data_IF_662342003072
#
_entry.id   IF_662342003072
#
_cell.length_a   1.000
_cell.length_b   1.000
_cell.length_c   1.000
_cell.angle_alpha   90.00
_cell.angle_beta   90.00
_cell.angle_gamma   90.00
#
_symmetry.space_group_name_H-M   'P 1'
#
loop_
_entity.id
_entity.type
_entity.pdbx_description
1 polymer ?
#
# COMPACT_ATOMS: atom_id res chain seq x y z
N UNK A 1 -9.29 9.28 20.20
CA UNK A 1 -8.14 8.49 19.69
C UNK A 1 -7.85 8.16 17.89
N UNK A 2 -6.36 8.44 18.13
CA UNK A 2 -6.19 8.69 16.74
C UNK A 2 -5.41 7.83 16.08
N UNK A 3 -5.63 7.23 14.91
CA UNK A 3 -5.00 5.82 14.88
C UNK A 3 -3.87 5.87 14.57
N UNK A 4 -2.48 4.77 14.56
CA UNK A 4 -1.21 4.69 15.16
C UNK A 4 -0.98 3.69 13.99
N UNK A 5 -0.30 3.81 12.32
CA UNK A 5 0.64 3.22 11.99
C UNK A 5 0.03 2.31 10.77
N UNK A 6 -0.08 2.81 9.64
CA UNK A 6 0.54 1.60 8.47
C UNK A 6 2.41 1.67 8.59
N UNK A 7 2.35 0.38 8.56
CA UNK A 7 3.99 0.47 8.61
C UNK A 7 4.42 -0.27 7.05
N UNK A 8 4.88 0.46 6.64
CA UNK A 8 5.76 0.27 5.35
C UNK A 8 7.40 -0.24 5.49
N UNK A 9 7.51 -0.93 5.57
CA UNK A 9 8.98 -1.88 5.60
C UNK A 9 9.75 -1.29 4.48
N UNK A 10 9.61 -0.12 3.91
CA UNK A 10 10.72 0.47 3.07
C UNK A 10 11.69 0.12 2.94
N UNK A 11 12.29 -0.48 1.74
CA UNK A 11 13.79 -0.32 1.77
C UNK A 11 13.96 0.07 0.24
N UNK A 12 14.47 0.74 0.06
CA UNK A 12 15.25 1.79 -1.32
C UNK A 12 14.15 2.83 -1.68
N UNK A 13 15.30 4.04 -1.72
CA UNK A 13 15.23 5.41 -2.23
C UNK A 13 13.46 6.02 -2.29
N UNK A 14 13.28 5.82 -3.81
CA UNK A 14 12.29 6.14 -4.68
C UNK A 14 11.11 6.24 -3.76
N UNK A 15 11.00 4.75 -3.21
CA UNK A 15 9.35 4.70 -3.04
C UNK A 15 9.06 5.36 -1.16
N UNK A 16 10.13 5.71 -0.34
CA UNK A 16 10.32 6.34 0.70
C UNK A 16 9.79 7.77 0.33
N UNK A 17 10.63 8.22 -0.83
CA UNK A 17 10.39 9.65 -1.32
C UNK A 17 8.86 9.89 -1.90
N UNK A 18 8.20 9.04 -2.50
CA UNK A 18 6.55 9.06 -3.20
C UNK A 18 6.05 9.00 -1.86
N UNK A 19 6.44 8.11 -1.07
CA UNK A 19 5.13 8.02 0.55
C UNK A 19 5.77 9.35 1.33
N UNK A 20 6.78 10.13 1.51
CA UNK A 20 7.30 11.39 1.75
C UNK A 20 6.57 12.67 1.51
N UNK A 21 6.27 12.94 -0.33
CA UNK A 21 5.84 13.98 -0.58
C UNK A 21 4.34 13.98 -0.52
N UNK A 22 3.57 12.17 -0.50
CA UNK A 22 2.05 12.13 -0.46
C UNK A 22 1.69 12.27 1.03
N UNK A 23 2.53 12.65 1.79
CA UNK A 23 1.85 12.06 3.26
C UNK A 23 1.12 12.68 3.77
N UNK A 24 1.07 13.93 3.45
CA UNK A 24 -0.70 14.64 3.61
C UNK A 24 -2.00 14.03 3.23
N UNK A 25 -2.26 12.91 2.26
CA UNK A 25 -2.73 11.95 1.80
C UNK A 25 -2.84 10.91 2.83
N UNK A 26 -2.30 10.42 3.30
CA UNK A 26 -1.85 9.43 4.45
C UNK A 26 -2.63 10.19 5.96
N UNK A 27 -1.73 11.76 6.39
CA UNK A 27 -2.94 12.39 7.44
C UNK A 27 -3.96 12.69 7.46
N UNK A 28 -4.68 12.63 6.25
CA UNK A 28 -6.16 13.02 5.92
C UNK A 28 -7.20 12.11 6.15
N UNK A 29 -6.55 10.46 5.92
CA UNK A 29 -7.32 9.56 6.40
C UNK A 29 -6.87 8.97 7.42
N UNK A 30 -6.25 9.38 8.85
CA UNK A 30 -5.92 9.15 9.65
C UNK A 30 -4.98 8.29 9.99
N UNK A 31 -3.45 7.90 8.91
CA UNK A 31 -2.41 7.21 8.71
C UNK A 31 -1.14 7.93 8.97
N UNK A 32 -0.52 6.96 9.79
CA UNK A 32 0.77 7.40 9.79
C UNK A 32 1.60 6.52 8.66
N UNK A 33 2.96 6.94 8.67
CA UNK A 33 3.70 5.85 7.43
C UNK A 33 4.87 5.77 8.00
N UNK A 34 5.77 5.04 8.09
CA UNK A 34 6.83 4.72 8.49
C UNK A 34 7.55 3.83 7.78
N UNK A 35 8.85 4.15 7.49
CA UNK A 35 9.68 3.54 6.54
C UNK A 35 10.77 2.68 7.66
N UNK A 36 11.46 1.61 6.87
CA UNK A 36 12.47 1.08 7.93
C UNK A 36 13.56 0.03 7.06
N UNK A 37 14.66 0.03 7.41
CA UNK A 37 15.93 -0.52 6.99
C UNK A 37 16.84 -1.34 7.56
N UNK A 38 17.40 -2.04 6.83
CA UNK A 38 18.85 -3.13 8.05
C UNK A 38 19.78 -1.92 8.16
N UNK A 39 20.11 -0.51 7.36
CA UNK A 39 21.20 0.39 8.06
C UNK A 39 20.56 0.93 9.07
N UNK A 40 21.88 1.62 9.42
CA UNK A 40 21.99 2.67 10.83
C UNK A 40 21.44 3.62 10.57
N UNK A 41 21.09 4.26 12.06
CA UNK A 41 20.54 5.88 11.88
C UNK A 41 21.66 7.11 11.58
N UNK A 42 22.33 6.56 11.19
CA UNK A 42 23.48 7.61 10.85
C UNK A 42 23.53 6.99 9.04
N UNK A 43 23.81 5.81 8.61
CA UNK A 43 23.34 6.03 6.96
C UNK A 43 21.83 6.41 6.77
N UNK A 44 21.25 6.52 7.31
CA UNK A 44 19.63 7.49 7.11
C UNK A 44 20.00 8.08 7.39
N UNK A 45 20.75 9.57 8.61
CA UNK A 45 20.64 10.77 8.49
C UNK A 45 21.91 10.90 7.25
N UNK A 46 22.86 10.64 6.46
CA UNK A 46 23.80 10.75 5.35
C UNK A 46 22.54 11.19 4.15
N UNK A 47 22.03 10.05 4.23
CA UNK A 47 20.98 10.11 2.97
C UNK A 47 19.76 10.78 2.58
N UNK A 48 19.48 11.62 4.14
CA UNK A 48 18.72 12.56 3.93
C UNK A 48 19.61 13.88 3.22
N UNK A 49 20.57 13.78 3.95
CA UNK A 49 21.13 15.16 3.49
C UNK A 49 21.41 15.43 2.03
N UNK A 50 21.81 14.13 1.68
CA UNK A 50 22.33 13.70 0.03
C UNK A 50 21.13 14.72 -0.55
N UNK A 51 21.16 15.34 -2.15
CA UNK A 51 20.51 16.16 -2.70
C UNK A 51 19.77 14.54 -3.12
N UNK A 52 18.32 15.10 -4.13
CA UNK A 52 17.58 13.40 -5.00
C UNK A 52 18.29 14.04 -6.12
N UNK A 53 18.81 14.99 -6.84
CA UNK A 53 19.30 14.12 -8.06
C UNK A 53 20.81 13.84 -7.98
N UNK A 54 21.30 13.53 -6.86
CA UNK A 54 22.35 13.01 -6.66
C UNK A 54 22.12 11.13 -5.77
N UNK A 55 20.80 10.39 -5.77
CA UNK A 55 19.98 9.34 -5.86
C UNK A 55 19.96 9.50 -4.08
N UNK A 56 19.81 10.67 -3.71
CA UNK A 56 19.58 10.74 -1.97
C UNK A 56 18.25 10.78 -1.88
N UNK A 57 17.98 10.95 -0.58
CA UNK A 57 16.59 11.13 -0.04
C UNK A 57 15.81 12.53 0.27
N UNK A 58 16.90 13.41 0.13
CA UNK A 58 16.37 14.73 0.63
C UNK A 58 15.59 14.96 1.77
N UNK A 59 14.86 15.85 1.88
CA UNK A 59 13.80 16.07 3.15
C UNK A 59 13.00 15.19 3.26
N UNK A 60 12.69 14.66 4.05
CA UNK A 60 11.70 13.70 4.19
C UNK A 60 10.90 13.80 5.41
N UNK A 61 9.55 13.94 4.95
CA UNK A 61 8.53 13.84 6.31
C UNK A 61 8.02 12.60 7.07
N UNK A 62 8.83 11.26 7.44
CA UNK A 62 8.38 10.43 7.29
C UNK A 62 9.23 9.86 8.48
N UNK A 63 8.94 8.93 9.68
CA UNK A 63 10.50 8.54 9.91
C UNK A 63 10.98 7.52 9.35
N UNK A 64 12.27 7.37 9.31
CA UNK A 64 13.28 6.19 8.95
C UNK A 64 13.50 5.38 10.44
N UNK A 65 13.28 3.77 10.32
CA UNK A 65 13.76 3.26 11.22
C UNK A 65 15.05 2.34 10.86
N UNK A 66 15.94 2.00 12.09
CA UNK A 66 17.11 1.57 11.66
C UNK A 66 17.09 0.19 12.17
N UNK A 67 16.53 -0.90 11.42
CA UNK A 67 16.58 -2.47 12.15
C UNK A 67 18.13 -2.98 11.88
N UNK A 68 19.09 -2.59 12.74
CA UNK A 68 20.49 -2.58 12.62
C UNK A 68 20.38 -4.49 13.13
N UNK A 69 20.08 -4.48 14.18
CA UNK A 69 19.90 -5.76 14.64
C UNK A 69 18.99 -7.50 13.54
N UNK A 70 18.40 -6.63 12.32
CA UNK A 70 17.70 -7.17 11.28
C UNK A 70 16.57 -8.10 12.22
N UNK A 71 16.33 -7.55 13.00
CA UNK A 71 14.92 -9.02 14.01
C UNK A 71 13.90 -7.82 13.76
N UNK A 72 13.42 -7.00 13.08
CA UNK A 72 12.59 -6.45 12.55
C UNK A 72 11.79 -7.12 10.94
N UNK A 73 13.21 -7.15 10.19
CA UNK A 73 13.12 -7.36 8.97
C UNK A 73 12.48 -8.85 9.01
N UNK A 74 13.26 -9.95 9.92
CA UNK A 74 13.27 -11.27 10.12
C UNK A 74 11.81 -11.45 11.05
N UNK A 75 11.26 -10.72 11.98
CA UNK A 75 9.73 -11.05 12.55
C UNK A 75 8.94 -10.75 11.89
N UNK A 76 8.54 -10.02 10.79
CA UNK A 76 7.84 -9.55 9.57
C UNK A 76 8.10 -10.20 8.21
N UNK A 77 9.19 -11.35 8.51
CA UNK A 77 9.37 -12.94 7.40
C UNK A 77 9.70 -12.13 6.14
N UNK A 78 10.78 -10.76 6.30
CA UNK A 78 10.88 -9.94 4.46
C UNK A 78 12.71 -10.13 4.44
N UNK A 79 13.50 -10.90 5.98
CA UNK A 79 14.87 -10.53 5.64
C UNK A 79 15.36 -12.13 4.58
N UNK A 80 16.09 -11.67 3.88
CA UNK A 80 16.90 -12.47 2.92
C UNK A 80 17.76 -13.27 3.82
N UNK A 81 18.31 -14.15 4.05
CA UNK A 81 18.82 -15.08 5.00
C UNK A 81 19.84 -15.54 4.22
N UNK A 82 19.16 -16.06 3.14
CA UNK A 82 20.44 -16.64 2.59
C UNK A 82 20.60 -16.27 1.34
N UNK A 83 21.53 -16.64 0.05
CA UNK A 83 22.09 -16.06 -0.88
C UNK A 83 23.00 -14.84 -1.54
N UNK A 84 22.81 -14.57 -2.71
CA UNK A 84 23.68 -13.36 -2.89
C UNK A 84 23.35 -11.78 -1.71
N UNK A 85 22.26 -11.81 -1.85
CA UNK A 85 21.77 -11.12 -1.46
C UNK A 85 21.52 -11.25 0.06
N UNK A 86 21.50 -11.54 0.79
CA UNK A 86 21.90 -12.36 2.46
C UNK A 86 21.89 -10.56 3.51
N UNK A 87 21.14 -11.07 4.11
CA UNK A 87 21.28 -9.31 4.92
C UNK A 87 20.27 -8.39 4.55
N UNK A 88 20.05 -8.00 3.46
CA UNK A 88 19.26 -7.06 3.15
C UNK A 88 17.51 -7.80 3.00
N UNK A 89 16.32 -7.19 2.90
CA UNK A 89 15.06 -7.38 3.47
C UNK A 89 14.60 -6.99 2.13
N UNK A 90 13.19 -7.63 1.62
CA UNK A 90 12.65 -7.98 0.38
C UNK A 90 11.52 -6.14 0.36
N UNK A 91 11.23 -6.12 -0.52
CA UNK A 91 10.08 -4.94 -0.04
C UNK A 91 9.02 -5.10 0.23
N UNK A 92 9.08 -4.95 1.37
CA UNK A 92 7.52 -5.57 2.50
C UNK A 92 6.68 -4.32 2.64
N UNK A 93 5.51 -4.39 2.53
CA UNK A 93 3.90 -3.05 2.87
C UNK A 93 3.01 -4.01 3.53
N UNK A 94 2.82 -3.24 4.92
CA UNK A 94 2.26 -3.68 5.70
C UNK A 94 1.31 -2.78 6.42
N UNK A 95 -0.15 -2.94 6.15
CA UNK A 95 -0.82 -2.19 6.61
C UNK A 95 -1.35 -2.90 8.12
N UNK A 96 -1.22 -2.01 9.05
CA UNK A 96 -1.54 -2.34 10.26
C UNK A 96 -2.70 -1.41 11.39
N UNK A 97 -3.60 -2.17 11.53
CA UNK A 97 -5.04 -1.53 11.78
C UNK A 97 -4.50 -1.19 13.30
N UNK A 98 -5.22 -0.37 14.38
CA UNK A 98 -5.74 0.42 15.05
C UNK A 98 -5.57 -0.82 16.42
N UNK A 99 -5.82 -1.81 16.41
CA UNK A 99 -5.98 -3.29 16.87
C UNK A 99 -4.31 -3.88 16.75
N UNK A 100 -3.36 -3.12 16.23
CA UNK A 100 -2.00 -3.68 16.02
C UNK A 100 -2.03 -5.42 15.13
N UNK A 101 -3.58 -5.42 14.22
CA UNK A 101 -3.67 -6.45 13.72
C UNK A 101 -2.83 -6.04 12.47
N UNK A 102 -2.54 -7.08 11.49
CA UNK A 102 -1.98 -6.87 10.24
C UNK A 102 -2.41 -7.53 9.28
N UNK A 103 -3.41 -6.45 8.66
CA UNK A 103 -4.47 -6.91 7.53
C UNK A 103 -4.08 -6.93 6.14
N UNK A 104 -2.96 -5.97 5.66
CA UNK A 104 -2.61 -6.47 4.64
C UNK A 104 -1.18 -6.61 4.43
N UNK A 105 -0.41 -7.52 3.96
CA UNK A 105 1.14 -7.82 3.22
C UNK A 105 0.56 -7.71 2.32
N UNK A 106 2.11 -7.11 1.54
CA UNK A 106 2.86 -6.79 0.05
C UNK A 106 3.98 -7.03 -0.01
N UNK A 107 4.66 -8.31 -0.30
CA UNK A 107 6.15 -8.17 -0.92
C UNK A 107 6.41 -8.50 -2.07
N UNK A 108 7.33 -7.47 -2.65
CA UNK A 108 8.08 -7.71 -4.04
C UNK A 108 9.06 -7.95 -3.59
N UNK A 109 9.37 -8.39 -5.08
CA UNK A 109 11.16 -8.63 -5.20
C UNK A 109 11.62 -7.49 -4.84
N UNK A 110 13.28 -7.46 -5.02
CA UNK A 110 14.30 -5.91 -5.06
C UNK A 110 14.13 -5.38 -6.27
N UNK A 111 14.04 -6.40 -7.49
CA UNK A 111 13.98 -5.04 -8.47
C UNK A 111 12.46 -4.55 -8.87
N UNK A 112 11.33 -5.18 -8.15
CA UNK A 112 9.55 -4.85 -8.46
C UNK A 112 9.48 -3.33 -7.45
N UNK A 113 9.01 -2.43 -7.69
CA UNK A 113 8.61 -1.39 -7.19
C UNK A 113 6.77 -1.50 -6.94
N UNK A 114 6.69 -0.86 -5.61
CA UNK A 114 5.09 -0.41 -5.25
C UNK A 114 4.60 0.57 -5.55
N UNK A 115 3.40 0.35 -5.51
CA UNK A 115 2.48 1.41 -6.07
C UNK A 115 1.96 2.37 -4.35
N UNK A 116 2.18 3.76 -4.70
CA UNK A 116 1.62 4.29 -3.47
C UNK A 116 -0.04 4.34 -3.51
N UNK A 117 -0.86 4.52 -4.58
CA UNK A 117 -2.15 4.65 -4.95
C UNK A 117 -2.62 3.42 -4.49
N UNK A 118 -2.43 2.26 -4.77
CA UNK A 118 -2.17 0.64 -4.25
C UNK A 118 -2.91 0.72 -2.73
N UNK A 119 -1.39 0.97 -1.97
CA UNK A 119 -1.88 1.18 -0.75
C UNK A 119 -2.71 2.00 -0.42
N UNK A 120 -2.90 3.88 -0.27
CA UNK A 120 -4.03 4.92 -0.65
C UNK A 120 -5.87 3.88 -0.44
N UNK A 121 -5.77 3.03 -1.21
CA UNK A 121 -6.88 1.86 -1.71
C UNK A 121 -6.91 0.89 -1.20
N UNK A 122 -6.33 0.23 -0.58
CA UNK A 122 -6.52 -0.72 0.25
C UNK A 122 -6.93 -0.07 1.60
N UNK A 123 -6.02 1.38 2.04
CA UNK A 123 -6.52 1.73 3.45
C UNK A 123 -7.99 2.22 2.96
N UNK A 124 -8.47 2.52 2.16
CA UNK A 124 -9.79 3.26 2.36
C UNK A 124 -10.71 2.20 2.01
N UNK A 125 -10.38 0.94 1.44
CA UNK A 125 -11.21 -0.38 1.87
C UNK A 125 -11.38 -0.79 2.61
N UNK A 126 -10.36 -0.94 3.81
CA UNK A 126 -9.80 -1.29 5.05
C UNK A 126 -11.14 -0.39 5.82
N UNK A 127 -11.04 1.09 5.75
CA UNK A 127 -11.79 1.66 6.74
C UNK A 127 -13.02 1.81 6.31
N UNK A 128 -13.38 1.33 4.90
CA UNK A 128 -14.45 1.71 4.05
C UNK A 128 -16.02 -0.15 4.96
N UNK A 129 -14.81 -1.08 5.03
CA UNK A 129 -15.24 -2.28 5.35
C UNK A 129 -15.42 -1.75 6.46
N UNK A 130 -14.52 -1.20 7.60
CA UNK A 130 -14.79 -1.15 9.12
C UNK A 130 -16.30 -0.21 9.61
N UNK A 131 -16.26 0.94 8.74
CA UNK A 131 -17.40 1.46 9.07
C UNK A 131 -18.77 0.40 8.92
N UNK A 132 -18.89 0.14 7.49
CA UNK A 132 -19.95 -0.28 6.91
C UNK A 132 -20.19 -1.69 6.95
N UNK A 133 -19.37 -2.28 7.30
CA UNK A 133 -19.28 -3.86 7.38
C UNK A 133 -19.63 -4.50 5.97
N UNK A 134 -20.03 -3.89 4.95
CA UNK A 134 -19.78 -3.99 3.76
C UNK A 134 -18.50 -4.80 3.12
N UNK A 135 -18.61 -5.42 2.28
CA UNK A 135 -17.54 -5.74 1.48
C UNK A 135 -16.68 -5.28 0.30
N UNK A 136 -15.89 -5.24 -0.30
CA UNK A 136 -14.78 -4.24 -1.39
C UNK A 136 -14.36 -5.33 -1.97
N UNK A 137 -15.33 -5.29 -2.85
CA UNK A 137 -14.94 -6.41 -4.28
C UNK A 137 -13.55 -5.85 -5.05
N UNK A 138 -13.07 -6.84 -5.92
CA UNK A 138 -11.99 -6.31 -7.20
C UNK A 138 -11.86 -4.87 -7.41
N UNK A 139 -10.82 -4.58 -7.45
CA UNK A 139 -10.38 -2.89 -8.08
C UNK A 139 -11.49 -2.20 -7.56
N UNK A 140 -12.11 -2.14 -6.39
CA UNK A 140 -12.88 -1.04 -5.53
C UNK A 140 -12.43 0.09 -5.07
N UNK A 141 -12.77 1.18 -5.32
CA UNK A 141 -12.24 2.27 -4.85
C UNK A 141 -12.95 3.28 -3.70
N UNK A 142 -12.99 4.40 -3.96
CA UNK A 142 -14.23 5.41 -2.89
C UNK A 142 -14.84 5.58 -3.59
N UNK A 143 -16.24 5.20 -3.00
CA UNK A 143 -17.52 5.81 -4.14
C UNK A 143 -17.99 4.56 -5.09
N UNK A 144 -16.74 3.59 -5.25
CA UNK A 144 -17.69 2.36 -6.40
C UNK A 144 -18.33 1.62 -5.36
N UNK A 145 -19.36 0.90 -5.97
CA UNK A 145 -20.15 -0.32 -5.31
C UNK A 145 -19.83 -1.12 -4.54
N UNK A 146 -20.03 -1.29 -3.20
CA UNK A 146 -19.93 -2.45 -2.22
C UNK A 146 -20.52 -2.88 -2.02
N UNK A 147 -20.53 -4.54 -1.72
CA UNK A 147 -21.54 -5.88 -1.30
C UNK A 147 -21.66 -6.13 -0.13
N UNK A 148 -22.84 -6.95 0.26
CA UNK A 148 -23.31 -7.40 1.35
C UNK A 148 -22.76 -8.98 1.40
N UNK A 149 -21.81 -9.10 2.56
CA UNK A 149 -21.10 -10.54 2.78
C UNK A 149 -22.28 -11.40 3.10
N UNK A 150 -23.06 -11.61 2.69
CA UNK A 150 -24.32 -12.51 2.59
C UNK A 150 -25.31 -12.93 1.36
N UNK A 151 -25.76 -14.22 0.97
CA UNK A 151 -26.15 -14.57 0.03
C UNK A 151 -27.41 -13.87 -0.68
N UNK A 152 -28.21 -13.07 0.26
CA UNK A 152 -29.28 -12.51 0.06
C UNK A 152 -28.77 -11.10 -0.55
N UNK A 153 -28.05 -10.35 0.12
CA UNK A 153 -27.73 -8.86 -0.02
C UNK A 153 -26.66 -8.58 -1.16
N UNK A 154 -25.79 -9.78 -1.26
CA UNK A 154 -24.78 -9.82 -2.81
C UNK A 154 -25.72 -9.37 -3.96
N UNK A 155 -27.31 -10.07 -3.87
CA UNK A 155 -27.93 -9.98 -5.39
C UNK A 155 -27.58 -8.79 -6.17
N UNK A 156 -28.30 -7.57 -5.00
CA UNK A 156 -28.58 -6.15 -5.34
C UNK A 156 -26.81 -5.66 -5.60
N UNK A 157 -25.87 -6.14 -5.17
CA UNK A 157 -24.70 -5.67 -5.98
C UNK A 157 -24.79 -6.61 -7.49
N UNK A 158 -24.77 -7.82 -7.47
CA UNK A 158 -24.39 -8.80 -9.14
C UNK A 158 -25.60 -8.06 -10.26
N UNK A 159 -26.97 -7.55 -9.84
CA UNK A 159 -27.89 -6.68 -9.98
C UNK A 159 -27.35 -5.84 -10.98
N UNK A 160 -26.56 -5.01 -10.65
CA UNK A 160 -25.52 -3.51 -10.48
C UNK A 160 -25.10 -3.60 -11.53
N UNK A 161 -23.78 -4.12 -11.27
CA UNK A 161 -22.66 -4.56 -12.08
C UNK A 161 -22.95 -5.55 -13.38
N UNK A 162 -24.06 -6.14 -13.64
CA UNK A 162 -24.25 -6.66 -14.67
C UNK A 162 -25.31 -6.15 -15.97
N UNK A 163 -25.74 -5.10 -15.36
CA UNK A 163 -26.89 -3.89 -15.68
C UNK A 163 -25.77 -2.69 -16.43
N UNK A 164 -24.72 -3.04 -15.82
CA UNK A 164 -23.33 -2.06 -16.55
C UNK A 164 -22.43 -2.50 -17.33
N UNK A 165 -22.77 -4.25 -17.47
CA UNK A 165 -21.73 -4.68 -18.35
C UNK A 165 -22.43 -4.58 -19.95
N UNK A 166 -23.91 -4.87 -19.63
CA UNK A 166 -25.03 -4.85 -21.11
C UNK A 166 -24.96 -3.27 -22.03
N UNK A 167 -24.38 -2.54 -21.24
CA UNK A 167 -24.60 -1.34 -21.71
C UNK A 167 -22.99 -0.92 -22.86
N UNK A 168 -21.74 -1.75 -22.31
CA UNK A 168 -20.38 -1.85 -22.67
C UNK A 168 -20.31 -2.76 -23.73
N UNK A 169 -21.46 -4.00 -23.72
CA UNK A 169 -21.48 -4.63 -25.41
C UNK A 169 -22.03 -4.08 -26.33
N UNK A 170 -22.90 -3.25 -25.80
CA UNK A 170 -24.02 -2.26 -27.09
C UNK A 170 -22.96 -1.55 -27.69
N UNK A 171 -21.99 -0.86 -27.06
CA UNK A 171 -21.16 0.15 -27.49
C UNK A 171 -19.95 -0.84 -28.68
N UNK A 172 -19.35 -1.83 -28.28
CA UNK A 172 -18.77 -2.59 -29.00
C UNK A 172 -19.28 -3.05 -30.50
N UNK A 173 -20.74 -3.22 -30.37
CA UNK A 173 -21.46 -3.53 -31.88
C UNK A 173 -21.74 -2.41 -32.70
N UNK A 174 -21.49 -1.03 -32.12
CA UNK A 174 -21.43 -0.15 -33.07
C UNK A 174 -20.04 0.21 -33.49
N UNK A 175 -18.76 -0.16 -33.14
CA UNK A 175 -17.73 0.06 -33.94
C UNK A 175 -17.31 -0.72 -34.79
N UNK A 176 -18.27 -2.48 -34.80
CA UNK A 176 -17.67 -3.26 -35.85
C UNK A 176 -18.35 -2.83 -36.88
N UNK A 177 -19.99 -1.93 -36.83
CA UNK A 177 -20.44 -1.80 -38.09
C UNK A 177 -20.07 -0.60 -39.22
N UNK A 178 -18.83 0.08 -38.95
CA UNK A 178 -18.52 1.09 -39.43
C UNK A 178 -16.84 0.52 -40.25
N UNK A 179 -16.48 -0.41 -40.25
CA UNK A 179 -15.61 -0.96 -41.20
C UNK A 179 -15.93 -1.88 -42.10
#
# INVERSE_FOLDING_TARGET
MHYRGVVTLELFNIECICSSDRIEEFKKIGVEVVAASVDSQFSHLAWTKQPRLEGGLGDMKIPIIADITKTISRDYGVLVESGSDAGVALRGTFIIDPHQIVRVVQINDLPIGRSVDEVLRLIDALQFHEKHGDVCPVGWKKGSHSMKADPIGSKAYFEKVNLNTFFMVSDFDELIATT
#
